data_IF_957462753968
#
_entry.id   IF_957462753968
#
_cell.length_a   1.000
_cell.length_b   1.000
_cell.length_c   1.000
_cell.angle_alpha   90.00
_cell.angle_beta   90.00
_cell.angle_gamma   90.00
#
_symmetry.space_group_name_H-M   'P 1'
#
loop_
_entity.id
_entity.type
_entity.pdbx_description
1 polymer ?
#
# COMPACT_ATOMS: atom_id res chain seq x y z
N UNK A 1 -21.59 0.50 -21.97
CA UNK A 1 -22.47 0.68 -19.90
C UNK A 1 -22.35 -0.28 -19.49
N UNK A 2 -22.30 -1.71 -19.64
CA UNK A 2 -22.24 -3.06 -19.29
C UNK A 2 -20.39 -3.16 -18.43
N UNK A 3 -19.59 -2.78 -19.23
CA UNK A 3 -18.44 -3.02 -19.15
C UNK A 3 -18.13 -2.23 -18.09
N UNK A 4 -18.39 -1.09 -18.01
CA UNK A 4 -18.29 -0.19 -16.48
C UNK A 4 -18.81 -0.33 -15.28
N UNK A 5 -19.70 -0.91 -15.06
CA UNK A 5 -20.35 -1.71 -14.06
C UNK A 5 -19.54 -2.55 -13.29
N UNK A 6 -19.37 -3.92 -14.32
CA UNK A 6 -18.72 -4.61 -14.60
C UNK A 6 -17.17 -4.24 -13.58
N UNK A 7 -16.51 -3.79 -14.44
CA UNK A 7 -14.93 -3.24 -13.66
C UNK A 7 -15.03 -2.59 -12.40
N UNK A 8 -16.22 -1.80 -12.34
CA UNK A 8 -16.75 -1.34 -10.56
C UNK A 8 -16.85 -2.30 -10.03
N UNK A 9 -18.12 -3.37 -10.32
CA UNK A 9 -17.82 -4.62 -9.10
C UNK A 9 -16.75 -5.12 -8.87
N UNK A 10 -16.08 -5.89 -9.94
CA UNK A 10 -14.97 -6.28 -9.64
C UNK A 10 -13.94 -5.56 -8.81
N UNK A 11 -13.64 -4.38 -8.75
CA UNK A 11 -12.72 -3.57 -7.89
C UNK A 11 -13.30 -3.13 -6.69
N UNK A 12 -14.08 -3.66 -6.37
CA UNK A 12 -15.17 -3.44 -5.27
C UNK A 12 -15.06 -4.66 -4.43
N UNK A 13 -15.29 -5.87 -5.48
CA UNK A 13 -14.78 -7.27 -4.43
C UNK A 13 -13.31 -7.71 -4.02
N UNK A 14 -12.30 -6.91 -5.05
CA UNK A 14 -10.83 -6.99 -4.69
C UNK A 14 -10.95 -6.07 -3.54
N UNK A 15 -11.37 -4.76 -3.06
CA UNK A 15 -11.27 -4.15 -2.17
C UNK A 15 -11.34 -5.31 -1.02
N UNK A 16 -13.07 -5.84 -0.99
CA UNK A 16 -13.34 -6.57 0.41
C UNK A 16 -12.70 -7.60 0.40
N UNK A 17 -11.99 -8.49 -0.59
CA UNK A 17 -11.07 -8.90 -0.17
C UNK A 17 -9.79 -9.14 0.79
N UNK A 18 -9.37 -7.73 0.32
CA UNK A 18 -8.40 -6.80 1.22
C UNK A 18 -8.48 -6.60 2.63
N UNK A 19 -10.03 -5.86 2.56
CA UNK A 19 -10.11 -5.27 3.97
C UNK A 19 -10.19 -6.63 4.76
N UNK A 20 -11.05 -8.10 4.43
CA UNK A 20 -11.12 -9.23 4.96
C UNK A 20 -9.27 -10.33 5.37
N UNK A 21 -8.45 -9.26 4.69
CA UNK A 21 -6.92 -9.87 4.51
C UNK A 21 -6.65 -11.03 4.29
N UNK A 22 -7.46 -11.47 2.92
CA UNK A 22 -7.52 -12.38 1.54
C UNK A 22 -6.69 -12.08 1.00
N UNK A 23 -5.03 -11.78 0.83
CA UNK A 23 -4.40 -10.91 0.12
C UNK A 23 -4.00 -11.83 -1.53
N UNK A 24 -4.70 -12.64 -1.51
CA UNK A 24 -4.32 -13.91 -2.52
C UNK A 24 -5.51 -13.73 -3.79
N UNK A 25 -6.52 -13.54 -3.12
CA UNK A 25 -8.04 -13.76 -3.60
C UNK A 25 -8.12 -12.06 -3.98
N UNK A 26 -7.84 -11.11 -3.22
CA UNK A 26 -7.78 -9.45 -3.72
C UNK A 26 -6.64 -9.35 -5.12
N UNK A 27 -5.94 -10.05 -4.85
CA UNK A 27 -4.37 -9.90 -6.02
C UNK A 27 -5.38 -10.61 -7.50
N UNK A 28 -5.88 -11.53 -7.37
CA UNK A 28 -6.30 -12.06 -8.43
C UNK A 28 -7.45 -11.58 -8.62
N UNK A 29 -8.14 -11.06 -7.95
CA UNK A 29 -9.67 -10.41 -8.81
C UNK A 29 -8.85 -9.07 -9.29
N UNK A 30 -7.69 -8.31 -8.98
CA UNK A 30 -6.77 -7.15 -9.73
C UNK A 30 -6.47 -7.56 -10.60
N UNK A 31 -6.32 -8.80 -11.08
CA UNK A 31 -5.39 -9.91 -11.97
C UNK A 31 -6.52 -9.59 -13.35
N UNK A 32 -7.69 -10.07 -12.75
CA UNK A 32 -8.59 -10.68 -13.99
C UNK A 32 -9.59 -9.36 -14.43
N UNK A 33 -8.72 -7.83 -13.87
CA UNK A 33 -9.20 -6.61 -14.58
C UNK A 33 -8.99 -6.54 -15.67
N UNK A 34 -9.19 -5.91 -16.73
CA UNK A 34 -8.74 -5.41 -18.37
C UNK A 34 -7.00 -4.73 -17.89
N UNK A 35 -6.26 -5.08 -19.07
CA UNK A 35 -5.09 -4.62 -18.36
C UNK A 35 -4.83 -3.14 -18.38
N UNK A 36 -6.01 -2.22 -19.06
CA UNK A 36 -5.84 -0.75 -19.13
C UNK A 36 -6.61 -0.46 -17.70
N UNK A 37 -7.58 -1.46 -16.96
CA UNK A 37 -7.91 -0.84 -15.78
C UNK A 37 -7.04 -1.50 -14.45
N UNK A 38 -6.16 -1.82 -14.97
CA UNK A 38 -4.77 -2.75 -13.55
C UNK A 38 -4.16 -1.56 -13.66
N UNK A 39 -4.03 -0.63 -14.27
CA UNK A 39 -2.88 0.50 -13.53
C UNK A 39 -3.33 1.48 -12.92
N UNK A 40 -4.99 2.07 -13.07
CA UNK A 40 -5.77 2.41 -12.20
C UNK A 40 -5.48 2.96 -10.83
N UNK A 41 -5.26 4.11 -10.16
CA UNK A 41 -4.83 4.69 -9.21
C UNK A 41 -6.13 3.49 -7.64
N UNK A 42 -7.24 3.30 -8.14
CA UNK A 42 -8.09 2.41 -7.45
C UNK A 42 -7.30 0.59 -7.32
N UNK A 43 -6.97 0.91 -8.35
CA UNK A 43 -6.13 -1.07 -8.64
C UNK A 43 -5.01 -1.07 -7.87
N UNK A 44 -4.30 -0.01 -8.42
CA UNK A 44 -2.81 0.25 -7.71
C UNK A 44 -3.08 0.46 -6.28
N UNK A 45 -3.78 0.98 -5.45
CA UNK A 45 -4.36 1.32 -4.01
C UNK A 45 -4.19 0.03 -3.81
N UNK A 46 -5.33 -0.80 -3.78
CA UNK A 46 -5.85 -2.42 -3.52
C UNK A 46 -3.87 -3.43 -3.12
N UNK A 47 -3.46 -3.31 -5.13
CA UNK A 47 -2.37 -4.17 -5.09
C UNK A 47 -1.13 -3.82 -3.73
N UNK A 48 -1.52 -2.22 -3.81
CA UNK A 48 -0.33 -1.74 -2.65
C UNK A 48 -0.93 -2.68 -1.25
N UNK A 49 -1.88 -2.79 -0.76
CA UNK A 49 -2.31 -3.27 0.38
C UNK A 49 -2.12 -4.87 0.46
N UNK A 50 -2.23 -5.22 -1.07
CA UNK A 50 -1.87 -6.86 -0.61
C UNK A 50 -0.55 -7.18 -0.60
N UNK A 51 0.51 -6.02 -1.24
CA UNK A 51 1.85 -6.36 -1.27
C UNK A 51 2.13 -6.08 0.59
N UNK A 52 2.05 -5.18 1.34
CA UNK A 52 1.96 -5.23 2.47
C UNK A 52 1.63 -6.02 3.14
N UNK A 53 0.13 -7.08 2.94
CA UNK A 53 -0.28 -8.04 4.06
C UNK A 53 0.74 -9.18 3.48
N UNK A 54 0.78 -9.40 2.20
CA UNK A 54 1.60 -10.35 1.70
C UNK A 54 3.78 -10.38 1.96
N UNK A 55 3.94 -9.05 2.49
CA UNK A 55 5.19 -8.79 2.68
C UNK A 55 6.08 -9.06 1.24
N UNK A 56 5.61 -8.88 0.34
CA UNK A 56 6.32 -8.74 -1.22
C UNK A 56 6.37 -7.10 -1.37
N UNK A 57 7.42 -6.55 -0.70
CA UNK A 57 7.97 -5.38 -0.31
C UNK A 57 8.76 -4.62 -1.54
N UNK A 58 9.31 -5.81 -2.40
CA UNK A 58 10.17 -5.40 -3.83
C UNK A 58 8.61 -4.55 -4.79
N UNK A 59 7.71 -5.42 -4.63
CA UNK A 59 6.53 -5.11 -5.24
C UNK A 59 6.21 -3.74 -4.94
N UNK A 60 5.65 -4.06 -3.91
CA UNK A 60 4.99 -2.51 -3.13
C UNK A 60 5.84 -1.57 -3.42
N UNK A 61 7.23 -0.98 -3.58
CA UNK A 61 7.80 -0.12 -3.91
C UNK A 61 7.48 0.18 -5.39
N UNK A 62 7.39 -0.41 -6.21
CA UNK A 62 7.53 -0.12 -7.71
C UNK A 62 5.84 0.44 -7.91
N UNK A 63 4.70 -0.69 -7.06
CA UNK A 63 3.27 0.07 -6.60
C UNK A 63 3.19 1.32 -6.53
N UNK A 64 4.12 1.72 -5.15
CA UNK A 64 4.12 2.83 -4.59
C UNK A 64 4.83 4.00 -5.44
N UNK A 65 5.84 3.94 -6.17
CA UNK A 65 6.26 4.69 -7.11
C UNK A 65 4.89 5.09 -8.27
N UNK A 66 4.83 4.52 -8.70
CA UNK A 66 3.27 4.54 -9.48
C UNK A 66 1.87 5.80 -9.09
N UNK A 67 2.22 5.99 -7.84
CA UNK A 67 0.98 6.26 -6.87
C UNK A 67 2.06 7.75 -5.90
N UNK A 68 2.81 7.84 -6.38
CA UNK A 68 3.64 8.91 -5.28
C UNK A 68 3.04 10.73 -5.89
N UNK A 69 2.84 10.25 -6.91
CA UNK A 69 1.93 11.89 -7.54
C UNK A 69 1.00 12.05 -7.42
N UNK A 70 0.14 10.64 -7.10
CA UNK A 70 -1.38 10.89 -7.32
C UNK A 70 -2.11 12.08 -6.13
N UNK A 71 -3.07 11.64 -6.23
CA UNK A 71 -4.21 11.82 -4.99
C UNK A 71 -3.70 11.87 -3.37
N UNK A 72 -4.61 12.44 -2.29
CA UNK A 72 -4.00 13.13 -1.06
C UNK A 72 -4.34 11.21 -0.67
N UNK A 73 -5.48 10.13 -1.13
CA UNK A 73 -5.68 9.62 -1.03
C UNK A 73 -4.77 8.05 -1.34
N UNK A 74 -4.05 8.51 -2.69
CA UNK A 74 -2.95 7.99 -3.05
C UNK A 74 -1.96 7.75 -2.31
N UNK A 75 -1.13 9.23 -2.34
CA UNK A 75 0.05 9.57 -1.17
C UNK A 75 -0.60 8.66 0.07
N UNK A 76 -1.93 9.03 0.95
CA UNK A 76 -1.77 8.30 1.91
C UNK A 76 -1.77 6.62 2.00
N UNK A 77 -1.93 6.13 1.25
CA UNK A 77 -1.63 4.60 1.03
C UNK A 77 -0.26 4.54 0.84
N UNK A 78 0.44 5.50 -0.01
CA UNK A 78 2.13 4.74 -0.26
C UNK A 78 2.33 5.22 1.87
N UNK A 79 2.06 6.00 2.51
CA UNK A 79 2.71 6.19 3.45
C UNK A 79 2.08 5.36 4.15
N UNK A 80 1.28 4.77 4.36
CA UNK A 80 0.77 3.33 5.38
C UNK A 80 1.59 2.39 4.62
N UNK A 81 1.96 2.05 3.44
CA UNK A 81 2.74 1.00 3.04
C UNK A 81 4.03 1.23 3.77
N UNK A 82 5.08 2.32 3.47
CA UNK A 82 6.30 2.47 3.90
C UNK A 82 6.20 1.89 5.48
N UNK A 83 5.29 2.66 6.25
CA UNK A 83 5.28 2.64 7.66
C UNK A 83 4.84 1.27 7.68
N UNK A 84 4.24 0.78 7.46
CA UNK A 84 4.17 -1.31 7.72
C UNK A 84 5.60 -1.66 7.29
N UNK A 85 6.17 -1.32 6.71
CA UNK A 85 7.25 -1.82 5.93
C UNK A 85 8.84 -1.45 6.63
N UNK A 86 8.73 -0.18 7.07
CA UNK A 86 9.63 -0.07 8.23
C UNK A 86 9.45 -0.52 9.57
N UNK A 87 8.24 -0.84 10.21
CA UNK A 87 8.03 -1.55 11.35
C UNK A 87 8.26 -3.28 11.07
N UNK A 88 8.42 -3.67 10.08
CA UNK A 88 8.80 -5.40 9.21
C UNK A 88 10.58 -4.95 9.48
N UNK A 89 11.30 -4.34 9.02
CA UNK A 89 12.23 -3.53 9.14
C UNK A 89 13.28 -3.68 10.70
N UNK A 90 12.50 -2.84 11.34
CA UNK A 90 12.59 -2.97 12.82
C UNK A 90 12.85 -4.02 13.55
N UNK A 91 11.74 -5.04 13.10
CA UNK A 91 11.78 -6.54 13.59
C UNK A 91 12.37 -7.04 13.04
N UNK A 92 13.33 -7.05 12.11
CA UNK A 92 14.78 -7.90 11.45
C UNK A 92 15.76 -7.11 11.93
N UNK A 93 15.64 -6.39 12.38
CA UNK A 93 16.76 -5.34 12.90
C UNK A 93 17.60 -4.33 11.67
N UNK A 94 17.34 -4.12 11.23
CA UNK A 94 17.64 -3.24 9.56
C UNK A 94 17.02 -1.72 9.76
N UNK A 95 17.72 -1.21 11.10
CA UNK A 95 17.34 0.15 11.27
C UNK A 95 17.61 0.86 10.25
N UNK A 96 18.78 1.17 9.46
CA UNK A 96 19.13 1.75 8.32
C UNK A 96 17.93 1.72 7.61
N UNK A 97 17.45 0.39 6.83
CA UNK A 97 16.08 0.44 6.37
C UNK A 97 15.29 1.30 6.68
N UNK A 98 14.92 0.95 8.17
CA UNK A 98 13.70 1.16 8.57
C UNK A 98 13.24 2.53 8.65
N UNK A 99 14.74 3.66 8.78
CA UNK A 99 14.68 5.29 8.97
C UNK A 99 14.76 5.80 7.49
N UNK A 100 14.65 4.76 6.38
CA UNK A 100 14.62 4.99 5.00
C UNK A 100 13.23 5.11 4.50
N UNK A 101 12.31 3.94 5.08
CA UNK A 101 11.36 3.72 4.90
C UNK A 101 10.35 4.90 5.77
N UNK A 102 10.32 4.98 6.77
CA UNK A 102 10.25 5.89 7.90
C UNK A 102 10.15 7.07 6.99
N UNK A 103 10.88 8.09 6.26
CA UNK A 103 11.10 8.95 5.24
C UNK A 103 10.77 8.96 4.79
N UNK A 104 10.11 8.17 3.92
CA UNK A 104 9.93 8.17 2.14
C UNK A 104 8.35 8.00 3.01
N UNK A 105 7.38 7.66 3.89
CA UNK A 105 6.19 7.50 4.29
C UNK A 105 5.85 9.31 4.90
N UNK A 106 7.01 9.66 5.53
CA UNK A 106 6.87 11.13 5.54
C UNK A 106 6.55 12.08 4.84
N UNK A 107 7.61 11.91 3.57
CA UNK A 107 7.68 12.88 2.05
C UNK A 107 6.46 12.50 1.73
N UNK A 108 5.51 11.16 1.40
CA UNK A 108 4.49 10.76 0.82
C UNK A 108 3.21 11.35 1.66
N UNK A 109 3.18 11.14 2.74
CA UNK A 109 2.13 12.09 3.27
C UNK A 109 2.50 12.50 4.53
N UNK A 110 2.97 13.79 4.78
CA UNK A 110 2.99 14.27 6.23
C UNK A 110 2.32 13.77 7.26
N UNK A 111 1.12 13.97 7.51
CA UNK A 111 -0.13 13.87 9.01
C UNK A 111 0.48 12.60 9.50
N UNK A 112 1.31 11.22 8.81
CA UNK A 112 1.39 10.21 9.14
C UNK A 112 2.45 10.41 10.00
N UNK A 113 3.08 11.12 10.24
CA UNK A 113 3.93 11.45 11.61
C UNK A 113 3.13 11.57 12.65
N UNK A 114 2.02 12.11 12.82
CA UNK A 114 0.96 12.01 14.26
C UNK A 114 0.86 10.61 14.47
N UNK A 115 0.16 9.49 13.66
CA UNK A 115 -0.09 8.23 13.76
C UNK A 115 1.18 7.28 14.13
N UNK A 116 2.37 7.52 13.37
CA UNK A 116 3.58 7.12 13.79
C UNK A 116 4.33 7.11 15.33
N UNK A 117 4.31 8.34 16.28
CA UNK A 117 4.52 8.82 16.73
C UNK A 117 3.35 7.93 18.37
N UNK A 118 2.39 7.46 18.07
CA UNK A 118 1.62 7.10 18.98
C UNK A 118 2.22 5.43 19.33
N UNK A 119 3.23 4.39 18.30
CA UNK A 119 3.40 3.26 18.46
C UNK A 119 4.90 3.21 19.19
N UNK A 120 4.89 2.28 20.09
CA UNK A 120 6.02 2.41 20.81
C UNK A 120 7.33 1.95 19.95
N UNK A 121 7.49 1.65 18.96
CA UNK A 121 8.29 0.98 17.80
C UNK A 121 9.18 2.75 17.46
N UNK A 122 8.31 3.69 17.36
CA UNK A 122 8.79 4.53 16.65
C UNK A 122 10.36 4.98 17.84
N UNK A 123 10.15 5.32 18.90
CA UNK A 123 11.45 5.57 19.64
C UNK A 123 12.60 4.50 19.63
N UNK A 124 12.67 3.35 18.68
CA UNK A 124 13.94 2.75 18.35
C UNK A 124 14.34 3.25 16.86
N UNK A 125 13.84 4.00 16.17
CA UNK A 125 13.88 4.07 15.01
C UNK A 125 14.45 5.66 14.80
N UNK A 126 14.58 6.42 15.73
CA UNK A 126 14.63 7.64 16.15
C UNK A 126 16.30 8.08 16.04
#
# INVERSE_FOLDING_TARGET
>A
MDSEIAIRAMTEEAEGYAMLGMWHDAWEAIQSLPVEQRSSPEALRIRLRCSQGSQAWKMGVSVAEALEKGSERDREAVARFYSARAHSEVAADRMASARKSIKMACEAWPPIHIELARDPWWNTVL
#
